data_IF_976370536911
#
_entry.id   IF_976370536911
#
_cell.length_a   1.000
_cell.length_b   1.000
_cell.length_c   1.000
_cell.angle_alpha   90.00
_cell.angle_beta   90.00
_cell.angle_gamma   90.00
#
_symmetry.space_group_name_H-M   'P 1'
#
loop_
_entity.id
_entity.type
_entity.pdbx_description
1 polymer ?
#
# COMPACT_ATOMS: atom_id res chain seq x y z
N UNK A 1 -0.97 75.15 -34.17
CA UNK A 1 -2.06 74.34 -34.28
C UNK A 1 -0.84 72.99 -33.26
N UNK A 2 -0.78 73.05 -32.00
CA UNK A 2 -0.26 72.04 -31.34
C UNK A 2 -1.67 70.94 -31.37
N UNK A 3 -0.95 69.47 -32.42
CA UNK A 3 -1.99 68.58 -32.07
C UNK A 3 -1.11 67.62 -30.88
N UNK A 4 -1.45 67.44 -29.92
CA UNK A 4 -1.67 67.18 -28.87
C UNK A 4 -1.49 65.32 -28.96
N UNK A 5 -0.89 64.39 -29.02
CA UNK A 5 -0.75 62.98 -29.44
C UNK A 5 -1.12 62.24 -28.36
N UNK A 6 -2.50 62.15 -27.42
CA UNK A 6 -2.76 61.25 -26.69
C UNK A 6 -1.79 59.60 -26.80
N UNK A 7 -1.46 59.45 -25.30
CA UNK A 7 -0.43 58.39 -25.47
C UNK A 7 -1.51 57.01 -26.03
N UNK A 8 -0.97 55.90 -26.61
CA UNK A 8 -1.73 55.31 -26.85
C UNK A 8 -1.61 54.24 -25.54
N UNK A 9 -2.63 54.31 -24.70
CA UNK A 9 -2.28 53.08 -23.26
C UNK A 9 -2.38 51.61 -23.78
N UNK A 10 -1.39 50.91 -23.61
CA UNK A 10 -1.01 49.91 -23.73
C UNK A 10 -2.08 48.49 -23.57
N UNK A 11 -3.04 48.52 -24.13
CA UNK A 11 -3.97 47.57 -23.95
C UNK A 11 -3.87 46.25 -23.78
N UNK A 12 -2.71 46.11 -23.34
CA UNK A 12 -1.69 44.45 -23.26
C UNK A 12 -1.48 44.09 -22.31
N UNK A 13 -2.03 44.84 -21.08
CA UNK A 13 -1.32 44.56 -19.95
C UNK A 13 -2.56 43.29 -18.60
N UNK A 14 -3.84 43.39 -19.29
CA UNK A 14 -4.55 42.11 -18.21
C UNK A 14 -5.20 41.14 -18.64
N UNK A 15 -4.14 40.28 -19.61
CA UNK A 15 -4.47 38.74 -19.53
C UNK A 15 -4.27 38.63 -18.32
N UNK A 16 -4.69 38.46 -17.18
CA UNK A 16 -4.48 37.90 -15.90
C UNK A 16 -4.82 36.21 -16.16
N UNK A 17 -3.17 35.69 -16.11
CA UNK A 17 -3.01 34.34 -16.21
C UNK A 17 -4.26 33.74 -15.48
N UNK A 18 -5.37 33.06 -15.87
CA UNK A 18 -6.31 32.92 -14.94
C UNK A 18 -5.12 31.43 -14.08
N UNK A 19 -5.35 31.37 -12.96
CA UNK A 19 -4.75 30.85 -11.77
C UNK A 19 -5.19 29.18 -11.90
N UNK A 20 -4.14 28.20 -12.49
CA UNK A 20 -4.65 27.03 -13.19
C UNK A 20 -5.62 26.35 -12.00
N UNK A 21 -7.20 26.22 -12.54
CA UNK A 21 -8.23 25.52 -11.20
C UNK A 21 -7.42 24.03 -11.14
N UNK A 22 -6.89 23.44 -10.31
CA UNK A 22 -6.95 22.18 -9.70
C UNK A 22 -7.70 21.77 -9.31
N UNK A 23 -8.65 21.08 -10.60
CA UNK A 23 -9.51 19.64 -10.51
C UNK A 23 -9.23 18.46 -9.28
N UNK A 24 -10.32 17.82 -8.33
CA UNK A 24 -9.95 16.70 -7.81
C UNK A 24 -9.21 15.18 -8.85
N UNK A 25 -8.11 14.87 -8.59
CA UNK A 25 -7.94 13.86 -9.45
C UNK A 25 -9.30 12.91 -9.74
N UNK A 26 -9.82 12.33 -10.88
CA UNK A 26 -10.66 11.15 -10.68
C UNK A 26 -9.57 9.67 -10.59
N UNK A 27 -10.29 8.69 -10.01
CA UNK A 27 -9.42 7.48 -10.14
C UNK A 27 -8.93 6.83 -11.70
N UNK A 28 -9.28 7.41 -12.44
CA UNK A 28 -9.21 6.68 -13.80
C UNK A 28 -7.76 7.59 -13.90
N UNK A 29 -7.48 9.04 -13.75
CA UNK A 29 -6.09 9.45 -13.62
C UNK A 29 -5.61 9.14 -12.38
N UNK A 30 -5.80 8.65 -11.36
CA UNK A 30 -4.42 8.13 -10.08
C UNK A 30 -3.80 6.62 -11.29
N UNK A 31 -4.66 5.44 -11.73
CA UNK A 31 -4.11 4.32 -12.16
C UNK A 31 -3.46 4.78 -13.30
N UNK A 32 -3.70 5.90 -14.11
CA UNK A 32 -2.43 6.59 -15.13
C UNK A 32 -1.19 6.88 -14.75
N UNK A 33 -1.08 7.63 -13.26
CA UNK A 33 0.01 8.22 -13.12
C UNK A 33 0.84 7.19 -12.53
N UNK A 34 2.16 7.65 -12.85
CA UNK A 34 3.19 6.83 -12.66
C UNK A 34 3.80 7.14 -11.01
N UNK A 35 2.65 6.21 -10.45
CA UNK A 35 3.17 6.17 -8.87
C UNK A 35 4.40 5.53 -8.26
N UNK A 36 5.74 6.53 -7.61
CA UNK A 36 6.81 6.37 -7.04
C UNK A 36 6.53 4.85 -6.38
N UNK A 37 7.52 4.70 -5.56
CA UNK A 37 7.65 3.29 -4.84
C UNK A 37 7.07 3.68 -3.39
N UNK A 38 7.79 4.45 -2.92
CA UNK A 38 7.05 5.06 -1.69
C UNK A 38 5.51 5.37 -1.60
N UNK A 39 4.83 5.85 -2.70
CA UNK A 39 3.62 5.64 -3.45
C UNK A 39 2.82 3.99 -3.36
N UNK A 40 3.35 3.61 -3.90
CA UNK A 40 3.07 2.00 -4.05
C UNK A 40 3.09 1.69 -2.79
N UNK A 41 3.73 1.18 -2.20
CA UNK A 41 3.96 0.87 -0.80
C UNK A 41 2.92 1.36 0.25
N UNK A 42 2.56 2.79 0.48
CA UNK A 42 1.62 2.99 0.83
C UNK A 42 0.27 3.02 0.99
N UNK A 43 -0.28 2.23 -0.83
CA UNK A 43 -1.33 1.73 -1.01
C UNK A 43 -1.61 0.45 -0.58
N UNK A 44 -0.59 -0.42 -0.65
CA UNK A 44 -0.63 -1.88 -0.13
C UNK A 44 -0.42 -1.87 1.58
N UNK A 45 -0.01 -1.09 1.75
CA UNK A 45 0.07 -0.75 3.51
C UNK A 45 -1.18 -0.78 4.21
N UNK A 46 -1.94 0.14 3.40
CA UNK A 46 -3.51 0.67 3.68
C UNK A 46 -4.68 -0.73 3.17
N UNK A 47 -4.00 -1.48 2.41
CA UNK A 47 -5.22 -2.65 1.69
C UNK A 47 -4.68 -3.77 2.37
N UNK A 48 -3.43 -4.30 2.84
CA UNK A 48 -2.92 -5.27 3.78
C UNK A 48 -3.44 -5.10 5.21
N UNK A 49 -3.60 -4.26 6.03
CA UNK A 49 -4.42 -3.51 7.01
C UNK A 49 -5.50 -4.02 7.21
N UNK A 50 -6.12 -3.27 6.08
CA UNK A 50 -7.57 -3.58 5.57
C UNK A 50 -8.23 -5.00 5.42
N UNK A 51 -7.57 -5.72 4.93
CA UNK A 51 -8.11 -7.67 4.66
C UNK A 51 -7.56 -8.30 5.73
N UNK A 52 -6.37 -7.97 6.64
CA UNK A 52 -6.38 -8.18 7.85
C UNK A 52 -7.56 -8.36 8.78
N UNK A 53 -7.55 -7.00 9.10
CA UNK A 53 -8.85 -6.46 9.86
C UNK A 53 -10.54 -7.43 9.52
N UNK A 54 -10.46 -7.48 8.00
CA UNK A 54 -11.25 -7.75 7.68
C UNK A 54 -11.99 -9.45 8.08
N UNK A 55 -10.58 -9.88 7.38
CA UNK A 55 -10.40 -11.43 8.04
C UNK A 55 -9.86 -12.09 8.85
N UNK A 56 -9.78 -11.41 10.35
CA UNK A 56 -9.82 -11.38 11.68
C UNK A 56 -10.85 -12.16 12.49
N UNK A 57 -12.04 -12.65 11.88
CA UNK A 57 -12.85 -13.24 12.58
C UNK A 57 -12.67 -14.41 11.91
N UNK A 58 -12.40 -14.84 10.62
CA UNK A 58 -11.72 -16.02 10.28
C UNK A 58 -10.66 -16.66 10.91
N UNK A 59 -9.58 -15.36 10.87
CA UNK A 59 -8.24 -16.24 11.66
C UNK A 59 -8.46 -16.47 13.39
N UNK A 60 -9.21 -15.91 14.19
CA UNK A 60 -9.58 -16.54 15.12
C UNK A 60 -10.50 -17.45 15.13
N UNK A 61 -11.37 -18.14 14.40
CA UNK A 61 -12.53 -18.78 14.08
C UNK A 61 -10.69 -20.16 14.23
N UNK A 62 -10.14 -20.42 13.29
CA UNK A 62 -9.07 -21.30 12.89
C UNK A 62 -8.31 -21.43 14.35
N UNK A 63 -7.87 -20.19 14.71
CA UNK A 63 -7.15 -20.11 16.19
C UNK A 63 -8.04 -21.07 17.20
N UNK A 64 -9.33 -20.21 17.20
CA UNK A 64 -10.06 -21.52 18.28
C UNK A 64 -10.07 -22.90 18.21
N UNK A 65 -10.87 -23.52 16.98
CA UNK A 65 -10.62 -24.59 16.19
C UNK A 65 -9.27 -25.54 16.36
N UNK A 66 -8.36 -24.80 16.27
CA UNK A 66 -6.74 -25.47 16.81
C UNK A 66 -6.53 -25.68 18.24
N UNK A 67 -7.08 -25.23 18.86
CA UNK A 67 -6.85 -25.33 20.59
C UNK A 67 -8.20 -26.00 21.50
N UNK A 68 -9.68 -26.29 20.85
CA UNK A 68 -10.63 -26.02 21.96
C UNK A 68 -10.71 -27.87 21.96
N UNK A 69 -10.34 -28.76 20.90
CA UNK A 69 -10.83 -30.14 21.27
C UNK A 69 -9.91 -30.53 20.23
N UNK A 70 -9.63 -32.05 20.39
CA UNK A 70 -8.90 -32.73 19.34
C UNK A 70 -9.65 -32.99 18.10
N UNK A 71 -11.14 -33.29 18.55
CA UNK A 71 -11.83 -33.11 17.14
C UNK A 71 -12.05 -31.93 16.34
N UNK A 72 -12.24 -30.47 17.07
CA UNK A 72 -12.16 -29.40 16.35
C UNK A 72 -10.63 -29.17 15.80
N UNK A 73 -9.43 -29.57 16.15
CA UNK A 73 -8.08 -30.13 15.58
C UNK A 73 -8.51 -30.49 14.54
N UNK A 74 -8.83 -31.91 14.36
CA UNK A 74 -9.18 -32.61 13.14
C UNK A 74 -9.36 -31.76 12.58
N UNK A 75 -10.99 -30.76 12.22
CA UNK A 75 -11.31 -30.20 11.58
C UNK A 75 -10.47 -28.70 11.08
N UNK A 76 -9.59 -28.31 11.81
CA UNK A 76 -8.71 -27.12 11.24
C UNK A 76 -7.91 -27.67 10.51
N UNK A 77 -7.25 -29.21 10.61
CA UNK A 77 -6.12 -29.66 9.46
C UNK A 77 -7.20 -30.12 8.47
N UNK A 78 -8.40 -30.46 8.42
CA UNK A 78 -9.07 -31.01 7.21
C UNK A 78 -9.15 -29.75 6.65
N UNK A 79 -9.51 -28.32 7.57
CA UNK A 79 -9.56 -27.06 6.53
C UNK A 79 -8.07 -26.29 6.11
N UNK A 80 -6.94 -26.47 6.70
CA UNK A 80 -5.74 -26.20 6.20
C UNK A 80 -5.31 -27.23 4.77
N UNK A 81 -5.62 -28.44 4.97
CA UNK A 81 -5.49 -29.35 4.03
C UNK A 81 -5.99 -28.95 2.38
N UNK A 82 -7.14 -28.15 2.53
CA UNK A 82 -7.90 -27.17 1.38
C UNK A 82 -6.30 -26.50 0.49
N UNK A 83 -5.96 -26.69 -0.82
CA UNK A 83 -5.21 -26.06 -1.19
C UNK A 83 -5.92 -24.39 -1.49
N UNK A 84 -7.29 -23.75 -1.83
CA UNK A 84 -7.92 -22.60 -1.58
C UNK A 84 -7.91 -22.20 -0.03
N UNK A 85 -7.73 -22.72 0.58
CA UNK A 85 -7.47 -22.37 1.98
C UNK A 85 -6.14 -22.02 2.21
N UNK A 86 -4.91 -22.81 1.44
CA UNK A 86 -3.71 -22.09 1.58
C UNK A 86 -3.29 -21.12 0.74
N UNK A 87 -3.79 -21.03 0.20
CA UNK A 87 -4.01 -19.85 -0.96
C UNK A 87 -4.54 -18.66 -0.40
N UNK A 88 -4.72 -18.56 0.03
CA UNK A 88 -5.89 -17.17 1.32
C UNK A 88 -5.07 -17.58 2.25
N UNK A 89 -4.90 -18.40 3.12
CA UNK A 89 -3.36 -18.12 4.44
C UNK A 89 -2.05 -17.40 3.82
N UNK A 90 -1.61 -17.89 2.74
CA UNK A 90 -0.58 -17.29 1.98
C UNK A 90 -0.49 -15.88 1.34
N UNK A 91 -1.92 -15.67 1.20
CA UNK A 91 -2.09 -13.74 0.90
C UNK A 91 -2.27 -13.30 2.27
N UNK A 92 -2.88 -13.70 3.03
CA UNK A 92 -2.75 -13.44 4.45
C UNK A 92 -1.44 -13.34 5.16
N UNK A 93 -0.81 -13.93 5.38
CA UNK A 93 0.55 -14.45 5.41
C UNK A 93 1.33 -13.12 4.96
N UNK A 94 1.01 -12.68 3.73
CA UNK A 94 1.71 -11.49 2.77
C UNK A 94 1.22 -10.19 3.38
N UNK A 95 0.28 -10.14 3.76
CA UNK A 95 -0.50 -8.77 3.77
C UNK A 95 0.05 -8.70 5.62
N UNK A 96 0.60 -9.65 6.04
CA UNK A 96 0.81 -9.34 7.46
C UNK A 96 2.03 -9.06 7.63
N UNK A 97 2.64 -9.94 6.48
CA UNK A 97 4.76 -9.57 6.33
C UNK A 97 4.75 -7.78 6.21
N UNK A 98 3.53 -7.96 5.02
CA UNK A 98 3.88 -6.42 4.44
C UNK A 98 3.88 -5.65 5.10
N UNK A 99 2.31 -5.13 5.71
CA UNK A 99 1.85 -4.48 6.99
C UNK A 99 3.00 -4.27 7.56
N UNK A 100 3.58 -5.25 8.77
CA UNK A 100 4.49 -5.37 9.46
C UNK A 100 5.75 -4.56 9.22
N UNK A 101 6.24 -4.96 8.04
CA UNK A 101 7.77 -4.34 7.33
C UNK A 101 7.80 -2.68 7.24
N UNK A 102 6.11 -2.65 6.31
CA UNK A 102 5.97 -1.26 5.80
C UNK A 102 5.36 -0.32 7.21
N UNK A 103 4.90 -1.07 7.74
CA UNK A 103 4.77 -0.03 9.52
C UNK A 103 5.88 0.34 10.19
N UNK A 104 6.98 -0.87 10.62
CA UNK A 104 8.28 -0.10 10.73
C UNK A 104 8.69 1.04 10.25
N UNK A 105 8.89 0.72 8.86
CA UNK A 105 9.74 1.71 7.48
C UNK A 105 8.67 3.15 7.54
N UNK A 106 7.30 3.01 8.29
CA UNK A 106 6.56 4.89 8.69
C UNK A 106 7.28 5.17 10.07
N UNK A 107 7.31 4.34 11.24
CA UNK A 107 7.65 4.73 12.45
C UNK A 107 9.38 5.29 11.80
N UNK A 108 10.20 4.84 11.14
CA UNK A 108 11.14 5.17 10.81
C UNK A 108 11.09 7.06 10.27
N UNK A 109 10.23 6.98 9.44
CA UNK A 109 9.45 8.32 9.02
C UNK A 109 9.23 9.58 9.36
N UNK A 110 8.57 8.80 11.00
CA UNK A 110 7.64 9.56 11.76
C UNK A 110 9.24 9.83 12.72
N UNK A 111 10.25 9.74 12.97
CA UNK A 111 11.20 9.75 13.55
C UNK A 111 12.76 10.43 12.18
N UNK A 112 11.70 11.30 11.58
CA UNK A 112 12.59 11.70 10.71
C UNK A 112 13.83 11.25 9.86
N UNK A 113 13.87 9.90 9.64
CA UNK A 113 15.08 8.80 8.84
C UNK A 113 14.62 8.12 7.81
N UNK A 114 15.59 8.62 7.13
CA UNK A 114 15.16 8.27 5.62
C UNK A 114 13.62 9.21 4.34
N UNK A 115 13.79 10.21 5.41
CA UNK A 115 12.47 11.02 4.65
C UNK A 115 12.65 11.51 3.23
N UNK A 116 14.10 11.87 2.85
CA UNK A 116 14.45 12.59 1.67
C UNK A 116 13.64 11.96 0.56
N UNK A 117 13.41 12.42 -0.91
CA UNK A 117 12.79 11.52 -1.78
C UNK A 117 13.27 10.25 -2.48
N UNK A 118 14.54 9.74 -2.36
CA UNK A 118 15.85 9.28 -2.75
C UNK A 118 15.76 7.71 -1.60
N UNK A 119 16.02 8.48 -0.36
CA UNK A 119 15.83 7.81 0.58
C UNK A 119 13.92 6.45 0.80
N UNK A 120 13.82 7.59 0.89
CA UNK A 120 12.06 6.98 0.61
C UNK A 120 11.75 6.32 0.08
N UNK A 121 12.08 6.51 -1.37
CA UNK A 121 11.94 5.60 -2.30
C UNK A 121 12.59 4.03 -2.25
N UNK A 122 13.70 4.26 -1.90
CA UNK A 122 14.43 3.04 -1.58
C UNK A 122 14.39 2.22 -0.18
N UNK A 123 13.63 2.85 0.20
CA UNK A 123 12.86 1.80 1.53
C UNK A 123 12.32 1.12 1.48
N UNK A 124 11.22 1.81 0.26
CA UNK A 124 9.72 0.97 -0.12
C UNK A 124 10.15 0.27 -1.07
N UNK A 125 11.13 0.26 -1.20
CA UNK A 125 11.71 -1.35 -2.62
C UNK A 125 12.09 -2.15 -1.64
N UNK A 126 13.18 -1.67 -0.93
CA UNK A 126 13.69 -2.76 0.47
C UNK A 126 11.88 -3.30 0.92
N UNK A 127 11.31 -2.47 1.39
CA UNK A 127 10.28 -3.20 2.27
C UNK A 127 9.08 -4.52 1.18
N UNK A 128 8.88 -3.67 0.38
CA UNK A 128 8.03 -4.68 -0.95
C UNK A 128 8.99 -6.39 -0.97
N UNK A 129 10.69 -5.65 -1.95
CA UNK A 129 11.07 -7.44 -2.02
C UNK A 129 11.16 -7.99 -0.83
N UNK A 130 11.29 -7.55 0.54
CA UNK A 130 11.49 -7.91 1.95
C UNK A 130 10.29 -8.94 2.27
N UNK A 131 9.00 -8.17 1.97
CA UNK A 131 8.03 -8.72 2.50
C UNK A 131 7.49 -10.00 1.46
N UNK A 132 8.13 -9.74 -0.03
CA UNK A 132 7.98 -10.95 -0.94
C UNK A 132 8.75 -12.57 -0.66
N UNK A 133 9.84 -11.64 0.11
CA UNK A 133 10.58 -13.13 0.07
C UNK A 133 10.15 -13.89 1.51
N UNK A 134 10.25 -12.75 2.63
CA UNK A 134 9.38 -13.57 3.95
C UNK A 134 8.23 -14.13 3.35
N UNK A 135 7.26 -14.10 3.11
CA UNK A 135 5.99 -14.66 2.62
C UNK A 135 6.89 -16.16 1.72
N UNK A 136 7.86 -16.19 0.76
CA UNK A 136 8.29 -16.92 -0.23
C UNK A 136 8.70 -17.88 1.38
N UNK A 137 9.98 -17.78 2.09
CA UNK A 137 10.08 -18.36 2.95
C UNK A 137 9.10 -19.28 3.53
N UNK A 138 7.91 -18.42 4.02
CA UNK A 138 6.63 -19.13 4.99
C UNK A 138 6.19 -19.76 4.37
N UNK A 139 5.72 -19.27 3.13
CA UNK A 139 4.95 -20.29 1.84
C UNK A 139 5.67 -21.40 1.47
N UNK A 140 6.54 -21.44 1.21
CA UNK A 140 7.39 -23.17 1.16
C UNK A 140 6.85 -23.98 1.85
N UNK A 141 7.39 -23.68 3.47
CA UNK A 141 6.60 -24.43 4.70
C UNK A 141 5.26 -24.62 4.85
N UNK A 142 4.39 -23.84 4.33
CA UNK A 142 2.74 -24.15 4.13
C UNK A 142 2.72 -24.86 3.68
N UNK A 143 3.09 -25.20 2.52
CA UNK A 143 2.88 -26.02 1.01
C UNK A 143 3.51 -27.43 1.04
N UNK A 144 4.54 -27.85 2.62
CA UNK A 144 5.60 -28.90 3.11
C UNK A 144 6.37 -28.86 1.88
N UNK A 145 7.43 -28.04 1.15
CA UNK A 145 8.58 -28.30 0.76
C UNK A 145 9.69 -28.08 1.54
N UNK A 146 9.91 -27.73 2.70
CA UNK A 146 11.18 -28.33 3.98
C UNK A 146 10.15 -28.64 4.77
#
# INVERSE_FOLDING_TARGET
>A
SKTERLPMVDAQQDVKTAKPVYRNIGLAQLVKYRLPWAGKVSILHRISGAALFLMLPFLLYLFDQSLASEMSYQKFQAIMGHVLVKIICLGLIWAFLHHFCAGIRYLLLDLEIGVEKVDANRSAIIVFFLGLALTAVVGLKLFGLY
#
